data_IF_012143158712
#
_entry.id   IF_012143158712
#
_cell.length_a   1.000
_cell.length_b   1.000
_cell.length_c   1.000
_cell.angle_alpha   90.00
_cell.angle_beta   90.00
_cell.angle_gamma   90.00
#
_symmetry.space_group_name_H-M   'P 1'
#
loop_
_entity.id
_entity.type
_entity.pdbx_description
1 polymer ?
#
# COMPACT_ATOMS: atom_id res chain seq x y z
N UNK A 1 3.31 -12.90 3.99
CA UNK A 1 3.24 -12.94 2.93
C UNK A 1 1.95 -12.20 2.49
N UNK A 2 1.41 -11.52 1.65
CA UNK A 2 0.52 -10.72 1.27
C UNK A 2 0.20 -11.16 -0.16
N UNK A 3 -0.47 -11.76 -0.71
CA UNK A 3 -1.01 -12.06 -2.25
C UNK A 3 -2.68 -11.18 -2.34
N UNK A 4 -2.89 -10.91 -3.39
CA UNK A 4 -4.00 -10.14 -4.15
C UNK A 4 -4.58 -10.20 -4.88
N UNK A 5 -5.84 -10.26 -5.30
CA UNK A 5 -7.03 -10.35 -5.98
C UNK A 5 -8.61 -9.97 -6.05
N UNK A 6 -8.36 -9.37 -7.08
CA UNK A 6 -10.34 -9.03 -7.72
C UNK A 6 -11.19 -9.90 -7.49
N UNK A 7 -12.21 -9.67 -7.01
CA UNK A 7 -13.42 -10.85 -6.71
C UNK A 7 -14.16 -10.32 -7.52
N UNK A 8 -14.94 -10.88 -7.70
CA UNK A 8 -16.83 -10.51 -8.39
C UNK A 8 -17.50 -10.70 -7.41
N UNK A 9 -19.17 -10.36 -7.29
CA UNK A 9 -19.81 -10.71 -6.17
C UNK A 9 -20.27 -11.78 -6.02
N UNK A 10 -20.38 -12.40 -7.02
CA UNK A 10 -21.14 -13.79 -6.74
C UNK A 10 -19.85 -14.87 -6.47
N UNK A 11 -18.58 -14.83 -6.60
CA UNK A 11 -17.43 -15.56 -6.48
C UNK A 11 -17.54 -15.58 -5.13
N UNK A 12 -17.16 -14.22 -4.37
CA UNK A 12 -16.95 -13.35 -3.04
C UNK A 12 -17.93 -14.21 -2.58
N UNK A 13 -19.58 -14.05 -2.66
CA UNK A 13 -20.47 -14.81 -1.91
C UNK A 13 -19.96 -15.88 -1.70
N UNK A 14 -19.97 -17.02 -2.49
CA UNK A 14 -20.02 -18.32 -3.07
C UNK A 14 -18.72 -18.78 -1.92
N UNK A 15 -17.41 -18.27 -1.71
CA UNK A 15 -16.47 -18.28 -1.34
C UNK A 15 -16.19 -18.34 0.44
N UNK A 16 -16.88 -16.75 0.44
CA UNK A 16 -16.82 -16.55 1.93
C UNK A 16 -18.24 -16.42 2.92
N UNK A 17 -19.21 -16.81 2.40
CA UNK A 17 -20.39 -17.39 3.13
C UNK A 17 -20.45 -19.13 4.07
N UNK A 18 -19.49 -19.78 3.30
CA UNK A 18 -19.87 -20.71 3.39
C UNK A 18 -18.73 -21.48 5.31
N UNK A 19 -19.12 -21.76 6.07
CA UNK A 19 -19.46 -22.63 7.58
C UNK A 19 -17.87 -22.18 7.69
N UNK A 20 -18.20 -20.79 8.39
CA UNK A 20 -17.31 -20.27 9.54
C UNK A 20 -17.46 -20.03 10.83
N UNK A 21 -16.61 -20.50 12.04
CA UNK A 21 -17.17 -20.88 13.01
C UNK A 21 -16.58 -19.02 14.02
N UNK A 22 -17.67 -19.19 15.19
CA UNK A 22 -17.60 -17.89 15.46
C UNK A 22 -16.09 -17.41 16.13
N UNK A 23 -15.83 -15.93 15.82
CA UNK A 23 -14.73 -15.47 15.71
C UNK A 23 -14.13 -15.53 14.84
N UNK A 24 -13.77 -16.14 13.87
CA UNK A 24 -13.74 -16.38 12.87
C UNK A 24 -13.91 -15.80 11.27
N UNK A 25 -14.61 -14.56 11.96
CA UNK A 25 -15.47 -13.34 10.42
C UNK A 25 -15.09 -11.99 11.41
N UNK A 26 -14.43 -10.62 11.18
CA UNK A 26 -14.98 -9.75 11.59
C UNK A 26 -15.06 -8.63 10.42
N UNK A 27 -15.85 -7.68 10.89
CA UNK A 27 -15.23 -5.96 9.72
C UNK A 27 -14.48 -5.38 10.43
N UNK A 28 -14.16 -4.56 9.37
CA UNK A 28 -12.38 -3.85 9.84
C UNK A 28 -12.56 -2.20 8.91
N UNK A 29 -12.28 -1.26 9.65
CA UNK A 29 -12.20 -0.02 8.58
C UNK A 29 -13.16 0.75 9.12
N UNK A 30 -12.77 2.28 9.27
CA UNK A 30 -13.74 3.21 9.04
C UNK A 30 -14.62 3.22 8.24
N UNK A 31 -14.73 2.86 6.93
CA UNK A 31 -16.15 2.60 6.34
C UNK A 31 -16.99 1.81 6.62
N UNK A 32 -16.39 0.92 7.11
CA UNK A 32 -17.20 -0.61 7.62
C UNK A 32 -18.00 0.29 8.77
N UNK A 33 -17.15 0.73 9.89
CA UNK A 33 -18.14 1.60 11.16
C UNK A 33 -19.20 2.77 10.31
N UNK A 34 -18.28 3.04 9.31
CA UNK A 34 -19.68 4.05 8.91
C UNK A 34 -20.69 3.43 8.11
N UNK A 35 -20.81 2.12 7.99
CA UNK A 35 -21.87 1.49 7.01
C UNK A 35 -23.08 1.07 8.86
N UNK A 36 -21.95 1.00 9.92
CA UNK A 36 -22.91 0.29 11.01
C UNK A 36 -22.54 -1.22 10.99
N UNK A 37 -21.02 -1.79 10.23
CA UNK A 37 -21.07 -2.93 10.32
C UNK A 37 -19.62 -3.45 11.16
N UNK A 38 -19.94 -3.69 12.48
CA UNK A 38 -19.27 -4.27 13.20
C UNK A 38 -18.88 -5.82 13.55
N UNK A 39 -18.04 -6.02 14.32
CA UNK A 39 -18.00 -7.48 15.00
C UNK A 39 -17.89 -8.16 13.84
N UNK A 40 -18.78 -9.39 13.93
CA UNK A 40 -18.72 -10.94 13.23
C UNK A 40 -19.89 -10.41 11.69
N UNK A 41 -19.40 -11.03 10.57
CA UNK A 41 -20.01 -11.34 9.20
C UNK A 41 -20.92 -11.65 9.32
N UNK A 42 -22.05 -11.05 9.70
CA UNK A 42 -23.78 -11.48 9.09
C UNK A 42 -23.63 -12.13 7.43
N UNK A 43 -24.04 -12.94 6.66
CA UNK A 43 -24.23 -13.59 5.45
C UNK A 43 -25.08 -12.13 5.05
N UNK A 44 -26.04 -11.83 5.30
CA UNK A 44 -27.19 -11.34 4.14
C UNK A 44 -26.24 -9.79 4.35
N UNK A 45 -25.85 -8.78 5.28
CA UNK A 45 -25.22 -8.28 5.31
C UNK A 45 -23.93 -7.89 4.33
N UNK A 46 -23.04 -8.76 4.67
CA UNK A 46 -21.89 -9.28 3.31
C UNK A 46 -22.48 -9.03 1.75
N UNK A 47 -23.43 -9.81 1.65
CA UNK A 47 -24.25 -10.02 0.28
C UNK A 47 -24.40 -8.64 -0.51
N UNK A 48 -25.32 -8.10 0.43
CA UNK A 48 -25.48 -6.75 0.28
C UNK A 48 -24.48 -5.89 -0.18
N UNK A 49 -23.53 -6.06 0.24
CA UNK A 49 -22.10 -4.73 0.91
C UNK A 49 -21.21 -5.40 -0.76
N UNK A 50 -21.13 -6.88 -1.06
CA UNK A 50 -20.56 -7.34 -2.26
C UNK A 50 -20.98 -6.42 -3.54
N UNK A 51 -22.69 -6.58 -3.71
CA UNK A 51 -23.29 -6.04 -4.60
C UNK A 51 -23.29 -4.87 -4.59
N UNK A 52 -22.81 -4.07 -4.21
CA UNK A 52 -22.52 -2.37 -3.87
C UNK A 52 -23.94 -1.58 -3.17
N UNK A 53 -24.60 -2.67 -1.86
CA UNK A 53 -25.50 -2.20 -1.86
C UNK A 53 -25.42 -1.62 0.06
N UNK A 54 -25.96 -1.11 0.58
CA UNK A 54 -25.95 -0.53 1.91
C UNK A 54 -26.25 -2.04 2.97
N UNK A 55 -25.88 -2.10 3.56
CA UNK A 55 -26.49 -3.77 4.73
C UNK A 55 -27.82 -3.90 4.75
N UNK A 56 -28.69 -2.83 4.93
CA UNK A 56 -30.58 -3.38 4.64
C UNK A 56 -30.47 -3.83 3.47
N UNK A 57 -29.53 -3.33 2.35
CA UNK A 57 -30.09 -3.64 1.16
C UNK A 57 -30.83 -2.80 0.47
N UNK A 58 -31.23 -1.77 1.43
CA UNK A 58 -32.37 -0.35 0.47
C UNK A 58 -31.64 0.87 -0.33
N UNK A 59 -30.33 0.58 -0.23
CA UNK A 59 -29.68 1.65 -0.87
C UNK A 59 -28.24 1.52 -2.08
N UNK A 60 -28.44 1.93 -3.45
CA UNK A 60 -27.63 1.36 -3.92
C UNK A 60 -25.80 2.33 -3.53
N UNK A 61 -24.58 2.10 -3.39
CA UNK A 61 -23.72 2.24 -2.88
C UNK A 61 -22.71 2.40 -3.79
N UNK A 62 -22.18 3.45 -4.41
CA UNK A 62 -20.93 3.52 -5.49
C UNK A 62 -21.78 4.11 -6.69
N UNK A 63 -21.14 3.55 -7.35
CA UNK A 63 -20.84 4.11 -9.33
C UNK A 63 -22.05 3.19 -10.19
N UNK A 64 -23.60 3.72 -10.64
CA UNK A 64 -23.90 2.97 -11.15
C UNK A 64 -23.90 2.11 -12.39
N UNK A 65 -23.86 0.92 -12.27
CA UNK A 65 -23.31 0.18 -13.25
C UNK A 65 -23.94 -1.61 -13.11
N UNK A 66 -23.96 -2.42 -14.00
CA UNK A 66 -24.46 -3.70 -13.52
C UNK A 66 -23.60 -4.44 -11.97
N UNK A 67 -24.33 -5.07 -11.68
CA UNK A 67 -23.47 -5.70 -9.98
C UNK A 67 -23.17 -6.85 -10.42
N UNK A 68 -23.56 -7.37 -11.17
CA UNK A 68 -22.94 -8.87 -11.47
C UNK A 68 -21.55 -8.83 -12.63
N UNK A 69 -21.35 -7.66 -13.02
CA UNK A 69 -19.61 -7.40 -13.56
C UNK A 69 -18.61 -6.90 -13.26
N UNK A 70 -19.28 -5.72 -11.91
CA UNK A 70 -18.29 -5.17 -11.25
C UNK A 70 -17.18 -5.78 -10.50
N UNK A 71 -16.28 -5.50 -10.40
CA UNK A 71 -15.67 -5.61 -9.12
C UNK A 71 -16.36 -5.53 -7.26
N UNK A 72 -16.42 -6.75 -6.85
CA UNK A 72 -17.11 -6.51 -5.59
C UNK A 72 -16.08 -5.95 -4.39
N UNK A 73 -14.56 -6.01 -5.07
CA UNK A 73 -14.11 -5.83 -3.89
C UNK A 73 -12.37 -6.51 -4.23
N UNK A 74 -11.24 -6.21 -3.28
CA UNK A 74 -10.10 -7.16 -4.02
C UNK A 74 -9.59 -7.84 -2.71
N UNK A 75 -9.85 -9.05 -2.24
CA UNK A 75 -9.07 -10.14 -1.39
C UNK A 75 -7.45 -9.69 -1.57
N UNK A 76 -7.03 -9.49 -0.04
CA UNK A 76 -5.55 -9.36 0.08
C UNK A 76 -5.55 -10.53 1.25
N UNK A 77 -4.97 -11.65 1.08
CA UNK A 77 -4.61 -12.87 1.66
C UNK A 77 -3.09 -12.57 2.09
N UNK A 78 -3.35 -12.36 4.03
CA UNK A 78 -2.37 -12.31 4.37
C UNK A 78 -1.92 -13.75 5.21
N UNK A 79 -0.90 -14.36 4.80
CA UNK A 79 -0.17 -15.66 5.37
C UNK A 79 0.98 -15.42 6.39
N UNK A 80 0.65 -16.45 7.43
CA UNK A 80 1.68 -16.59 9.02
C UNK A 80 2.88 -17.21 7.75
N UNK A 81 4.59 -17.39 8.49
CA UNK A 81 5.25 -18.14 7.95
C UNK A 81 4.91 -19.97 8.33
N UNK A 82 5.00 -20.88 7.78
CA UNK A 82 4.94 -22.07 8.30
C UNK A 82 5.35 -22.71 9.87
N UNK A 83 6.26 -22.21 10.34
CA UNK A 83 6.96 -21.95 11.51
C UNK A 83 5.72 -21.83 12.60
N UNK A 84 4.83 -20.62 12.60
CA UNK A 84 4.41 -19.62 13.37
C UNK A 84 2.73 -20.67 13.26
N UNK A 85 2.45 -20.83 11.71
CA UNK A 85 1.42 -22.19 11.41
C UNK A 85 1.43 -23.35 12.66
N UNK A 86 2.21 -24.29 12.18
CA UNK A 86 2.76 -25.15 13.47
C UNK A 86 2.55 -24.97 14.50
N UNK A 87 3.49 -24.18 15.14
CA UNK A 87 3.25 -23.95 16.96
C UNK A 87 1.78 -23.37 16.80
N UNK A 88 1.40 -22.25 16.16
CA UNK A 88 -0.16 -22.30 16.75
C UNK A 88 -1.45 -23.50 16.67
N UNK A 89 -1.08 -24.11 15.25
CA UNK A 89 -2.14 -24.76 15.17
C UNK A 89 -2.23 -26.64 15.55
N UNK A 90 -0.76 -26.59 15.73
CA UNK A 90 -0.42 -28.25 16.07
C UNK A 90 -0.12 -28.20 17.93
N UNK A 91 0.97 -27.40 17.95
CA UNK A 91 1.56 -26.58 19.14
C UNK A 91 -0.25 -26.29 20.25
N UNK A 92 -1.14 -25.82 19.99
CA UNK A 92 -2.08 -25.39 20.29
C UNK A 92 -2.19 -24.18 21.11
N UNK A 93 -1.01 -23.19 20.64
CA UNK A 93 -0.96 -22.13 21.04
C UNK A 93 -1.44 -20.64 20.67
N UNK A 94 -2.67 -20.45 20.92
CA UNK A 94 -3.55 -19.54 20.15
C UNK A 94 -3.11 -18.39 20.57
N UNK A 95 -2.14 -18.02 21.34
CA UNK A 95 -1.78 -16.44 21.42
C UNK A 95 -1.34 -16.30 20.69
N UNK A 96 -0.94 -16.91 19.22
CA UNK A 96 -0.14 -16.85 17.57
C UNK A 96 -0.74 -16.51 16.93
N UNK A 97 -2.56 -16.90 16.94
CA UNK A 97 -3.80 -16.58 16.25
C UNK A 97 -4.13 -15.21 16.49
N UNK A 98 -3.55 -15.12 17.54
CA UNK A 98 -4.03 -13.45 18.37
C UNK A 98 -2.85 -12.68 17.58
N UNK A 99 -1.73 -12.96 17.67
CA UNK A 99 -0.67 -12.06 17.20
C UNK A 99 -0.90 -11.85 15.37
N UNK A 100 -1.26 -12.68 14.80
CA UNK A 100 -1.36 -12.98 13.68
C UNK A 100 -2.61 -11.90 12.99
N UNK A 101 -3.82 -11.78 13.77
CA UNK A 101 -4.77 -10.58 13.75
C UNK A 101 -4.36 -9.71 14.13
N UNK A 102 -3.53 -9.42 14.56
CA UNK A 102 -3.05 -8.00 15.28
C UNK A 102 -2.04 -7.21 14.12
N UNK A 103 -1.39 -8.17 13.83
CA UNK A 103 -0.24 -7.92 12.69
C UNK A 103 -1.32 -7.69 11.07
N UNK A 104 -2.05 -8.37 11.06
CA UNK A 104 -3.23 -7.96 9.76
C UNK A 104 -4.27 -7.04 9.77
N UNK A 105 -4.29 -6.60 11.68
CA UNK A 105 -5.23 -5.39 11.62
C UNK A 105 -4.10 -3.67 11.35
N UNK A 106 -3.14 -4.27 12.34
CA UNK A 106 -1.95 -2.85 12.11
C UNK A 106 -1.73 -2.80 10.85
N UNK A 107 -1.22 -3.90 10.21
CA UNK A 107 -0.90 -3.48 8.42
C UNK A 107 -2.20 -3.02 7.88
N UNK A 108 -3.74 -3.51 8.05
CA UNK A 108 -4.77 -2.71 7.85
C UNK A 108 -5.28 -1.32 7.86
N UNK A 109 -4.82 -0.98 9.26
CA UNK A 109 -4.35 0.42 9.37
C UNK A 109 -3.44 1.41 8.70
N UNK A 110 -2.64 0.77 8.39
CA UNK A 110 -1.68 1.72 7.58
C UNK A 110 -2.17 1.51 6.30
N UNK A 111 -2.92 0.43 5.63
CA UNK A 111 -3.56 0.67 4.29
C UNK A 111 -4.47 1.73 4.20
N UNK A 112 -5.57 1.47 5.09
CA UNK A 112 -6.63 2.38 5.03
C UNK A 112 -6.13 4.03 5.06
N UNK A 113 -5.16 3.88 5.74
CA UNK A 113 -4.63 5.21 6.05
C UNK A 113 -4.02 6.20 4.67
N UNK A 114 -3.60 5.10 4.05
CA UNK A 114 -2.12 5.70 3.02
C UNK A 114 -3.12 5.55 1.48
N UNK A 115 -3.95 4.45 1.86
CA UNK A 115 -3.99 3.76 0.07
C UNK A 115 -5.41 3.64 0.08
N UNK A 116 -6.54 4.14 0.97
CA UNK A 116 -7.87 4.25 0.52
C UNK A 116 -8.13 5.77 -0.17
N UNK A 117 -8.51 5.59 -1.31
CA UNK A 117 -9.24 6.29 -2.35
C UNK A 117 -9.73 6.46 -3.70
N UNK A 118 -10.69 6.98 -4.12
CA UNK A 118 -11.41 7.06 -5.09
C UNK A 118 -10.23 8.29 -6.22
N UNK A 119 -11.40 7.91 -7.65
CA UNK A 119 -11.39 8.91 -8.30
C UNK A 119 -12.29 9.07 -9.00
N UNK A 120 -12.46 10.40 -9.14
CA UNK A 120 -13.41 11.39 -9.27
C UNK A 120 -13.59 12.22 -10.43
N UNK A 121 -13.98 11.90 -11.59
CA UNK A 121 -14.40 12.51 -12.27
C UNK A 121 -15.29 13.98 -12.73
N UNK A 122 -14.66 15.38 -12.61
CA UNK A 122 -15.23 16.85 -12.93
C UNK A 122 -15.55 17.30 -13.93
N UNK A 123 -15.77 18.18 -14.74
CA UNK A 123 -15.87 18.66 -15.97
C UNK A 123 -14.77 18.18 -16.82
N UNK A 124 -14.62 16.95 -16.89
CA UNK A 124 -13.77 16.01 -18.06
C UNK A 124 -12.04 15.89 -17.32
N UNK A 125 -12.24 16.41 -16.12
CA UNK A 125 -10.75 16.33 -15.40
C UNK A 125 -10.80 15.20 -14.52
N UNK A 126 -10.21 14.42 -14.57
CA UNK A 126 -10.00 12.67 -13.28
C UNK A 126 -8.96 13.23 -12.03
N UNK A 127 -9.82 13.41 -10.97
CA UNK A 127 -8.77 13.60 -10.18
C UNK A 127 -8.62 12.57 -8.70
N UNK A 128 -7.99 11.81 -8.30
CA UNK A 128 -7.24 11.42 -7.28
C UNK A 128 -7.55 11.61 -6.06
N UNK A 129 -8.30 10.84 -5.16
CA UNK A 129 -8.83 12.07 -3.96
C UNK A 129 -8.54 10.49 -3.01
N UNK A 130 -7.98 10.79 -1.49
CA UNK A 130 -7.61 10.02 -0.13
C UNK A 130 -8.92 10.15 0.29
N UNK A 131 -9.37 9.24 0.37
CA UNK A 131 -11.10 9.34 1.53
C UNK A 131 -10.37 8.79 2.74
N UNK A 132 -9.41 7.69 2.80
CA UNK A 132 -8.88 7.36 4.40
C UNK A 132 -10.01 6.60 4.93
N UNK A 133 -10.57 5.59 4.31
CA UNK A 133 -11.33 4.95 5.07
C UNK A 133 -11.86 3.59 4.06
N UNK A 134 -11.80 2.20 4.39
CA UNK A 134 -12.34 1.35 4.00
C UNK A 134 -13.56 0.12 4.20
N UNK A 135 -14.25 -0.67 4.11
CA UNK A 135 -14.62 -1.45 4.29
C UNK A 135 -14.25 -2.57 4.19
N UNK A 136 -13.94 -3.56 4.91
CA UNK A 136 -12.81 -4.50 5.38
C UNK A 136 -13.48 -5.80 5.27
N UNK A 137 -13.89 -6.75 4.88
CA UNK A 137 -14.46 -8.13 5.37
C UNK A 137 -13.38 -9.17 5.87
N UNK A 138 -13.17 -9.80 7.13
CA UNK A 138 -11.95 -10.68 7.68
C UNK A 138 -12.27 -11.66 7.47
N UNK A 139 -11.41 -13.03 6.92
CA UNK A 139 -11.83 -14.45 7.58
C UNK A 139 -10.80 -14.90 7.53
N UNK A 140 -10.66 -15.48 8.83
CA UNK A 140 -9.44 -16.27 9.12
C UNK A 140 -9.40 -17.98 9.37
N UNK A 141 -8.86 -18.72 8.44
CA UNK A 141 -8.53 -19.68 8.17
C UNK A 141 -7.22 -20.40 8.35
N UNK A 142 -7.19 -22.06 8.64
CA UNK A 142 -6.23 -22.45 9.39
C UNK A 142 -5.77 -23.74 8.35
N UNK A 143 -6.33 -23.84 7.42
CA UNK A 143 -5.51 -24.84 6.32
C UNK A 143 -5.61 -24.69 4.95
N UNK A 144 -4.47 -25.02 4.47
CA UNK A 144 -4.40 -25.21 3.07
C UNK A 144 -5.09 -25.46 2.08
N UNK A 145 -4.92 -25.55 0.94
CA UNK A 145 -5.96 -26.54 -0.05
C UNK A 145 -5.75 -28.04 0.27
N UNK A 146 -4.18 -28.68 0.29
CA UNK A 146 -3.52 -29.84 0.82
C UNK A 146 -4.22 -29.99 2.29
N UNK A 147 -5.13 -29.07 2.69
CA UNK A 147 -5.03 -29.86 4.32
C UNK A 147 -4.10 -29.45 4.75
N UNK A 148 -3.17 -28.82 4.65
CA UNK A 148 -1.70 -28.53 5.53
C UNK A 148 -2.24 -27.39 6.94
N UNK A 149 -1.59 -27.67 8.00
CA UNK A 149 -1.76 -26.53 8.62
C UNK A 149 -1.30 -25.41 8.43
N UNK A 150 -1.83 -24.01 7.91
CA UNK A 150 -1.74 -22.94 7.69
C UNK A 150 -2.48 -21.41 7.92
N UNK A 151 -2.05 -21.04 8.63
CA UNK A 151 -2.66 -19.67 9.40
C UNK A 151 -2.54 -18.48 8.08
N UNK A 152 -3.76 -17.85 8.31
CA UNK A 152 -4.09 -17.05 6.92
C UNK A 152 -5.14 -16.14 7.20
N UNK A 153 -5.64 -15.28 6.88
CA UNK A 153 -6.66 -13.99 6.89
C UNK A 153 -7.30 -14.06 5.17
N UNK A 154 -7.90 -14.05 5.02
CA UNK A 154 -8.75 -13.25 3.53
C UNK A 154 -9.47 -11.95 4.03
N UNK A 155 -8.51 -11.09 3.70
CA UNK A 155 -9.11 -9.36 4.12
C UNK A 155 -9.68 -9.08 2.78
N UNK A 156 -10.98 -9.05 2.33
CA UNK A 156 -11.87 -8.65 0.88
C UNK A 156 -11.63 -7.48 1.52
N UNK A 157 -11.19 -6.31 0.51
CA UNK A 157 -11.38 -4.50 0.80
C UNK A 157 -12.09 -4.19 -0.50
N UNK A 158 -13.80 -3.88 0.12
CA UNK A 158 -15.27 -3.73 -0.88
C UNK A 158 -14.45 -2.84 -1.59
N UNK A 159 -15.21 -3.08 -2.77
CA UNK A 159 -14.78 -1.62 -3.90
C UNK A 159 -15.49 -0.78 -3.39
N UNK A 160 -15.63 -0.11 -2.55
CA UNK A 160 -16.30 1.06 -1.77
C UNK A 160 -16.07 1.87 -0.95
N UNK A 161 -15.99 3.22 -1.05
CA UNK A 161 -14.95 4.51 0.25
C UNK A 161 -15.72 5.55 -0.16
N UNK A 162 -15.33 6.15 1.19
CA UNK A 162 -16.75 6.90 1.00
C UNK A 162 -15.99 8.60 1.19
N UNK A 163 -16.49 9.31 0.38
CA UNK A 163 -15.59 10.63 -0.15
C UNK A 163 -16.35 11.77 1.24
N UNK A 164 -15.68 12.86 1.27
CA UNK A 164 -16.05 13.63 2.20
C UNK A 164 -17.42 14.29 2.20
N UNK A 165 -17.76 14.48 0.93
CA UNK A 165 -19.14 14.49 1.13
C UNK A 165 -20.44 13.22 1.12
N UNK A 166 -20.00 12.84 1.82
CA UNK A 166 -20.78 11.49 2.34
C UNK A 166 -20.88 10.80 1.32
N UNK A 167 -20.94 10.66 0.09
CA UNK A 167 -21.21 9.85 -1.23
C UNK A 167 -20.18 8.85 -1.29
N UNK A 168 -21.04 7.66 -1.75
CA UNK A 168 -19.67 6.22 -1.76
C UNK A 168 -19.24 6.24 -3.19
N UNK A 169 -18.45 5.72 -3.17
CA UNK A 169 -17.39 5.60 -4.74
C UNK A 169 -17.05 4.32 -4.78
N UNK A 170 -16.11 4.05 -5.67
CA UNK A 170 -15.35 2.49 -5.89
C UNK A 170 -13.93 3.31 -5.45
N UNK A 171 -13.66 2.00 -4.18
CA UNK A 171 -12.09 2.16 -3.71
C UNK A 171 -11.06 1.78 -4.88
N UNK A 172 -10.40 2.59 -5.22
CA UNK A 172 -9.09 2.33 -5.83
C UNK A 172 -8.04 1.65 -5.45
N UNK A 173 -7.66 0.63 -6.44
CA UNK A 173 -6.74 -0.46 -5.28
C UNK A 173 -5.36 -0.63 -5.96
N UNK A 174 -5.12 0.44 -6.82
CA UNK A 174 -3.86 0.15 -7.96
C UNK A 174 -2.89 0.74 -7.03
N UNK A 175 -2.81 1.29 -6.28
CA UNK A 175 -1.47 1.94 -5.14
C UNK A 175 -1.50 0.69 -4.33
N UNK A 176 -2.51 -0.28 -3.61
CA UNK A 176 -2.18 -1.09 -2.98
C UNK A 176 -1.55 -2.52 -3.75
N UNK A 177 -2.25 -2.83 -5.00
CA UNK A 177 -1.26 -3.35 -5.93
C UNK A 177 -0.20 -3.45 -6.27
N UNK A 178 0.63 -2.02 -6.31
CA UNK A 178 1.82 -1.58 -6.64
C UNK A 178 2.70 -1.69 -5.17
N UNK A 179 2.10 -1.56 -4.20
CA UNK A 179 2.88 -1.98 -2.92
C UNK A 179 2.51 -2.93 -2.30
N UNK A 180 1.94 -4.29 -2.80
CA UNK A 180 1.47 -5.38 -2.17
C UNK A 180 2.80 -6.33 -1.80
N UNK A 181 3.77 -5.94 -2.27
CA UNK A 181 5.29 -6.72 -1.84
C UNK A 181 5.69 -6.12 -0.61
N UNK A 182 5.61 -4.83 -0.36
CA UNK A 182 6.10 -3.84 0.63
C UNK A 182 4.97 -4.09 2.37
N UNK A 183 3.53 -3.71 1.54
CA UNK A 183 2.31 -4.29 2.19
C UNK A 183 2.91 -5.68 3.04
N UNK A 184 3.47 -6.85 2.55
CA UNK A 184 3.35 -8.04 3.15
C UNK A 184 4.81 -8.17 3.94
N UNK A 185 5.70 -6.91 3.48
CA UNK A 185 7.04 -7.29 4.29
C UNK A 185 6.43 -6.26 5.95
N UNK A 186 5.54 -5.12 5.66
CA UNK A 186 5.14 -4.94 6.91
C UNK A 186 4.18 -5.61 7.62
N UNK A 187 3.25 -6.27 7.07
CA UNK A 187 2.69 -7.12 8.09
C UNK A 187 3.86 -8.63 8.90
N UNK A 188 4.73 -8.86 8.08
CA UNK A 188 5.86 -9.96 8.91
C UNK A 188 6.75 -8.93 9.91
N UNK A 189 7.12 -7.81 10.14
CA UNK A 189 7.60 -7.13 10.39
C UNK A 189 6.67 -7.22 12.17
N UNK A 190 5.34 -6.95 12.14
CA UNK A 190 4.60 -6.81 12.90
C UNK A 190 4.09 -8.04 13.25
N UNK A 191 4.28 -8.99 12.85
CA UNK A 191 4.24 -10.65 13.13
C UNK A 191 5.08 -10.82 13.92
N UNK A 192 6.42 -10.51 13.44
CA UNK A 192 7.79 -11.03 14.01
C UNK A 192 7.72 -10.29 15.71
N UNK A 193 7.09 -8.83 16.03
CA UNK A 193 7.31 -8.45 16.93
C UNK A 193 6.42 -8.73 17.37
N UNK A 194 4.86 -9.53 17.40
CA UNK A 194 4.37 -9.97 17.94
C UNK A 194 4.62 -11.26 18.64
N UNK A 195 5.23 -12.06 17.83
CA UNK A 195 6.02 -13.61 18.15
C UNK A 195 7.46 -13.23 19.53
N UNK A 196 7.66 -12.26 18.84
CA UNK A 196 8.85 -12.31 19.80
C UNK A 196 8.42 -11.54 21.44
N UNK A 197 7.53 -10.97 21.70
CA UNK A 197 6.65 -10.56 22.91
C UNK A 197 6.35 -11.32 23.59
N UNK A 198 5.71 -12.74 22.74
CA UNK A 198 5.01 -14.43 23.38
C UNK A 198 6.41 -15.12 24.17
N UNK A 199 7.64 -14.53 23.34
CA UNK A 199 8.70 -15.67 24.25
C UNK A 199 9.26 -16.31 23.35
N UNK A 200 8.99 -16.21 22.04
CA UNK A 200 9.73 -16.58 20.66
C UNK A 200 10.80 -16.27 20.07
N UNK A 201 11.85 -16.49 19.75
CA UNK A 201 13.01 -16.52 19.52
C UNK A 201 12.85 -16.78 17.86
N UNK A 202 13.39 -15.98 16.93
CA UNK A 202 13.24 -15.58 15.34
C UNK A 202 14.10 -16.03 14.81
N UNK A 203 14.23 -16.51 13.40
CA UNK A 203 15.32 -16.65 12.74
C UNK A 203 14.87 -15.76 10.99
N UNK A 204 15.64 -14.57 10.91
CA UNK A 204 15.25 -13.95 9.53
C UNK A 204 15.48 -14.78 8.42
N UNK A 205 14.93 -14.35 7.52
CA UNK A 205 14.64 -14.85 5.76
C UNK A 205 14.53 -14.07 5.04
N UNK A 206 14.90 -14.66 3.87
CA UNK A 206 15.17 -13.47 2.33
C UNK A 206 13.54 -12.52 2.21
N UNK A 207 13.87 -11.06 1.97
CA UNK A 207 12.72 -10.22 1.68
C UNK A 207 11.60 -10.03 2.70
N UNK A 208 12.29 -9.88 4.22
CA UNK A 208 11.94 -9.58 5.13
C UNK A 208 10.98 -10.53 6.26
N UNK A 209 10.90 -12.24 5.43
CA UNK A 209 10.45 -13.14 6.31
C UNK A 209 11.31 -13.35 7.53
N UNK A 210 10.18 -14.45 8.45
CA UNK A 210 11.19 -14.74 9.58
C UNK A 210 10.14 -16.22 9.87
N UNK A 211 11.13 -17.17 10.23
CA UNK A 211 10.05 -18.48 10.77
C UNK A 211 11.12 -18.42 12.48
N UNK A 212 10.10 -18.90 13.76
CA UNK A 212 10.41 -19.09 14.88
C UNK A 212 11.39 -20.54 14.70
N UNK A 213 12.46 -20.30 15.36
CA UNK A 213 13.90 -21.02 15.80
C UNK A 213 13.51 -22.35 16.85
N UNK A 214 14.46 -23.15 15.91
CA UNK A 214 14.40 -24.72 16.77
C UNK A 214 13.81 -25.63 15.73
N UNK A 215 12.40 -24.94 14.58
CA UNK A 215 12.47 -25.56 13.54
C UNK A 215 13.45 -26.32 12.25
N UNK A 216 13.41 -27.72 11.85
CA UNK A 216 14.86 -27.94 10.91
C UNK A 216 13.71 -27.86 9.68
N UNK A 217 14.47 -27.42 8.67
CA UNK A 217 13.82 -26.89 7.53
C UNK A 217 13.08 -27.79 6.80
N UNK A 218 13.56 -29.46 6.88
CA UNK A 218 12.78 -30.51 6.37
C UNK A 218 11.32 -30.64 6.99
N UNK A 219 11.50 -30.18 8.52
CA UNK A 219 9.99 -30.49 9.00
C UNK A 219 9.26 -29.66 8.54
N UNK A 220 9.76 -28.44 8.24
CA UNK A 220 8.57 -26.90 7.58
C UNK A 220 7.90 -27.49 5.98
N UNK A 221 8.47 -28.08 5.21
CA UNK A 221 8.48 -28.96 3.69
C UNK A 221 7.14 -30.13 4.25
N UNK A 222 7.82 -30.44 5.00
CA UNK A 222 6.76 -31.91 5.18
C UNK A 222 5.02 -31.40 4.86
N UNK A 223 5.07 -30.30 6.18
CA UNK A 223 3.56 -29.27 5.99
C UNK A 223 3.50 -28.21 5.02
N UNK A 224 4.05 -28.21 3.70
CA UNK A 224 4.29 -27.55 3.00
C UNK A 224 3.95 -27.74 1.25
N UNK A 225 3.15 -29.02 1.76
CA UNK A 225 2.86 -30.22 0.30
C UNK A 225 2.74 -29.26 -0.93
N UNK A 226 1.71 -27.86 -0.87
CA UNK A 226 0.91 -26.97 -1.85
C UNK A 226 2.34 -26.62 -2.74
N UNK A 227 3.26 -26.22 -1.84
CA UNK A 227 4.08 -25.55 -2.00
C UNK A 227 5.49 -26.36 -3.05
N UNK A 228 5.47 -27.59 -3.02
CA UNK A 228 6.37 -28.89 -3.78
C UNK A 228 5.49 -29.06 -4.70
N UNK A 229 3.92 -29.26 -4.48
CA UNK A 229 3.35 -29.35 -5.93
C UNK A 229 3.79 -28.29 -7.11
N UNK A 230 3.76 -27.35 -6.39
CA UNK A 230 4.03 -25.63 -7.55
C UNK A 230 4.94 -26.21 -7.87
N UNK A 231 6.68 -26.02 -7.15
CA UNK A 231 7.67 -26.26 -7.87
C UNK A 231 8.13 -27.40 -8.77
N UNK A 232 7.53 -28.19 -8.20
CA UNK A 232 7.82 -29.58 -9.50
C UNK A 232 6.81 -29.28 -10.83
N UNK A 233 5.92 -28.38 -10.57
CA UNK A 233 5.59 -28.13 -12.20
C UNK A 233 5.84 -26.86 -12.77
N UNK A 234 6.86 -25.81 -12.02
CA UNK A 234 6.95 -24.67 -12.18
C UNK A 234 8.48 -24.27 -11.55
N UNK A 235 9.09 -24.29 -12.08
CA UNK A 235 10.53 -24.56 -11.24
C UNK A 235 10.69 -22.50 -11.07
N UNK A 236 11.41 -22.50 -9.72
CA UNK A 236 11.51 -21.17 -9.11
C UNK A 236 11.54 -19.66 -10.20
N UNK A 237 12.43 -20.15 -11.18
CA UNK A 237 12.73 -19.18 -12.39
C UNK A 237 11.50 -19.02 -13.66
N UNK A 238 10.80 -20.16 -13.22
CA UNK A 238 9.42 -19.45 -13.86
C UNK A 238 8.73 -18.14 -14.03
N UNK A 239 8.44 -17.73 -15.55
CA UNK A 239 7.23 -16.02 -16.15
C UNK A 239 6.25 -16.39 -14.87
N UNK A 240 6.32 -14.81 -14.48
CA UNK A 240 4.54 -14.76 -13.50
C UNK A 240 3.38 -15.49 -14.22
N UNK A 241 2.91 -15.35 -15.53
CA UNK A 241 2.01 -16.24 -15.70
C UNK A 241 1.87 -17.44 -15.46
N UNK A 242 3.17 -17.99 -16.11
CA UNK A 242 3.36 -19.29 -16.00
C UNK A 242 3.18 -19.86 -14.05
N UNK A 243 3.69 -19.26 -13.94
CA UNK A 243 3.25 -19.71 -12.14
C UNK A 243 1.70 -19.34 -11.63
N UNK A 244 1.15 -18.58 -12.17
CA UNK A 244 -0.43 -18.47 -11.98
C UNK A 244 -1.10 -19.24 -12.48
N UNK A 245 -0.77 -19.74 -14.09
CA UNK A 245 -1.69 -20.86 -14.54
C UNK A 245 -1.05 -21.99 -13.91
N UNK A 246 0.16 -22.66 -13.59
CA UNK A 246 0.31 -24.01 -12.77
C UNK A 246 -0.72 -23.80 -11.47
N UNK A 247 -0.48 -22.52 -10.81
CA UNK A 247 -1.44 -22.43 -9.37
C UNK A 247 -2.70 -22.85 -9.56
N UNK A 248 -3.54 -22.38 -10.88
CA UNK A 248 -4.74 -22.61 -11.08
C UNK A 248 -5.20 -23.99 -11.42
N UNK A 249 -4.17 -24.82 -12.90
CA UNK A 249 -4.33 -26.39 -12.73
C UNK A 249 -3.91 -27.43 -12.06
N UNK A 250 -3.10 -26.98 -10.81
CA UNK A 250 -3.12 -27.73 -9.61
C UNK A 250 -3.91 -27.77 -8.45
N UNK A 251 -4.93 -26.78 -8.63
CA UNK A 251 -5.42 -26.22 -7.97
C UNK A 251 -6.72 -27.54 -7.72
N UNK A 252 -7.14 -28.43 -6.53
CA UNK A 252 -7.76 -29.72 -6.09
C UNK A 252 -9.15 -28.43 -5.27
N UNK A 253 -10.47 -28.92 -5.88
CA UNK A 253 -11.50 -28.76 -4.98
C UNK A 253 -11.14 -28.75 -3.54
N UNK A 254 -11.79 -27.72 -2.73
CA UNK A 254 -11.34 -27.40 -1.81
C UNK A 254 -12.50 -28.45 -0.80
N UNK A 255 -11.74 -29.83 -0.06
CA UNK A 255 -12.45 -30.47 0.82
C UNK A 255 -12.93 -29.90 2.11
N UNK A 256 -14.04 -29.97 2.71
CA UNK A 256 -14.50 -29.71 3.65
C UNK A 256 -13.85 -30.86 4.85
N UNK A 257 -13.54 -29.93 5.81
CA UNK A 257 -13.34 -30.75 7.31
C UNK A 257 -13.39 -29.93 8.32
N UNK A 258 -13.97 -30.25 9.52
CA UNK A 258 -14.11 -29.60 10.82
C UNK A 258 -12.89 -29.66 11.14
N UNK A 259 -12.63 -28.34 11.81
CA UNK A 259 -11.03 -27.41 12.53
C UNK A 259 -10.37 -28.45 13.18
N UNK A 260 -11.14 -29.42 14.55
CA UNK A 260 -10.93 -30.51 15.31
C UNK A 260 -10.31 -31.46 15.00
N UNK A 261 -11.16 -32.45 13.46
CA UNK A 261 -10.51 -32.76 13.14
C UNK A 261 -9.19 -33.06 12.12
N UNK A 262 -8.31 -31.91 12.00
CA UNK A 262 -7.59 -31.23 10.99
C UNK A 262 -6.25 -31.04 12.40
N UNK A 263 -6.74 -29.81 13.15
CA UNK A 263 -5.87 -30.03 14.43
C UNK A 263 -5.24 -31.59 14.87
N UNK A 264 -6.25 -32.77 14.99
CA UNK A 264 -6.28 -34.51 15.47
C UNK A 264 -5.32 -34.76 14.60
N UNK A 265 -5.51 -34.68 12.88
CA UNK A 265 -4.79 -34.97 12.19
C UNK A 265 -3.15 -34.62 12.28
N UNK A 266 -3.29 -33.09 12.27
CA UNK A 266 -1.67 -32.73 12.25
C UNK A 266 -0.91 -33.08 13.06
N UNK A 267 -1.10 -33.42 14.31
CA UNK A 267 -0.74 -33.72 16.01
C UNK A 267 -0.27 -34.87 15.71
N UNK A 268 -1.06 -36.01 15.25
CA UNK A 268 -0.72 -37.45 14.82
C UNK A 268 0.45 -37.09 13.93
N UNK A 269 0.61 -36.67 12.71
CA UNK A 269 1.40 -36.85 11.57
C UNK A 269 2.74 -35.86 12.16
N UNK A 270 2.85 -35.13 12.65
CA UNK A 270 3.59 -34.19 13.37
C UNK A 270 4.68 -35.61 14.34
N UNK A 271 3.96 -35.95 15.52
CA UNK A 271 4.03 -37.13 16.17
C UNK A 271 4.93 -38.19 15.25
N UNK A 272 4.20 -38.51 14.46
CA UNK A 272 4.98 -39.76 13.39
C UNK A 272 5.99 -38.93 12.46
N UNK A 273 6.25 -38.17 12.07
CA UNK A 273 7.49 -37.25 12.46
C UNK A 273 8.87 -37.27 12.83
N UNK A 274 8.31 -37.52 13.97
CA UNK A 274 9.41 -37.16 15.07
C UNK A 274 9.17 -35.25 15.51
N UNK A 275 8.55 -34.19 14.52
CA UNK A 275 8.39 -33.08 14.73
C UNK A 275 8.31 -32.48 16.32
N UNK A 276 9.40 -32.14 16.68
CA UNK A 276 9.23 -31.46 17.85
C UNK A 276 8.47 -30.07 17.76
N UNK A 277 7.31 -29.60 18.35
CA UNK A 277 6.39 -28.09 18.58
C UNK A 277 7.66 -27.25 19.40
N UNK A 278 8.19 -26.25 18.74
CA UNK A 278 8.79 -25.06 19.44
C UNK A 278 8.01 -25.06 20.62
N UNK A 279 8.09 -24.31 21.91
CA UNK A 279 7.45 -24.22 22.97
C UNK A 279 7.92 -22.02 23.33
N UNK A 280 7.21 -21.46 23.46
CA UNK A 280 7.44 -20.18 24.10
C UNK A 280 8.30 -20.34 25.38
N UNK A 281 9.40 -19.33 25.14
CA UNK A 281 10.05 -18.88 26.44
C UNK A 281 9.57 -18.12 27.64
N UNK A 282 10.10 -17.48 28.22
CA UNK A 282 9.42 -16.26 29.38
C UNK A 282 9.08 -14.91 28.37
N UNK A 283 7.90 -14.76 28.07
CA UNK A 283 7.15 -13.68 27.51
C UNK A 283 8.12 -11.89 27.75
N UNK A 284 7.93 -11.36 26.28
CA UNK A 284 9.30 -10.08 26.24
C UNK A 284 8.12 -9.03 26.84
N UNK A 285 8.30 -7.89 28.01
CA UNK A 285 7.85 -6.73 28.29
C UNK A 285 8.71 -5.97 26.93
N UNK A 286 8.44 -5.34 25.98
CA UNK A 286 8.26 -4.42 25.37
C UNK A 286 8.88 -2.53 25.55
N UNK A 287 10.22 -2.72 26.18
CA UNK A 287 9.99 -1.40 27.05
C UNK A 287 9.41 0.03 25.73
N UNK A 288 9.06 1.06 26.36
CA UNK A 288 8.96 2.18 25.36
C UNK A 288 10.33 2.74 24.47
N UNK A 289 10.38 2.57 23.72
CA UNK A 289 11.93 3.50 23.14
C UNK A 289 11.73 5.08 23.50
N UNK A 290 12.90 5.60 23.79
CA UNK A 290 12.74 7.26 23.88
C UNK A 290 12.44 8.15 22.39
N UNK A 291 11.46 8.66 22.33
CA UNK A 291 12.07 10.01 21.07
C UNK A 291 13.34 9.68 20.45
N UNK A 292 14.21 10.32 21.26
CA UNK A 292 15.87 10.36 20.80
C UNK A 292 15.94 8.61 19.90
N UNK A 293 15.75 7.76 20.79
CA UNK A 293 16.08 6.88 20.38
C UNK A 293 15.98 6.67 18.70
N UNK A 294 14.02 7.01 19.01
CA UNK A 294 13.36 6.29 17.40
C UNK A 294 14.05 7.44 16.26
N UNK A 295 14.70 8.83 16.78
CA UNK A 295 14.90 9.76 16.16
C UNK A 295 16.36 9.41 15.50
N UNK A 296 17.40 8.73 16.10
CA UNK A 296 18.29 8.34 15.83
C UNK A 296 18.29 7.08 14.29
N UNK A 297 17.20 6.06 14.47
CA UNK A 297 16.76 5.07 13.62
C UNK A 297 16.30 5.37 12.55
N UNK A 298 15.88 6.71 12.51
CA UNK A 298 15.36 7.77 11.30
C UNK A 298 16.47 8.16 10.50
N UNK A 299 17.53 8.52 11.18
CA UNK A 299 18.59 9.09 10.53
C UNK A 299 19.69 8.43 9.87
N UNK A 300 19.82 7.00 10.55
CA UNK A 300 20.47 6.14 9.88
C UNK A 300 19.97 5.54 8.79
N UNK A 301 18.32 5.16 8.36
CA UNK A 301 17.29 5.02 7.68
C UNK A 301 17.71 6.21 6.59
N UNK A 302 17.64 7.44 6.75
CA UNK A 302 17.57 8.56 6.06
C UNK A 302 18.60 8.44 5.51
N UNK A 303 20.13 8.40 6.03
CA UNK A 303 21.50 8.53 5.86
C UNK A 303 21.89 7.36 4.56
N UNK A 304 21.22 6.41 5.32
CA UNK A 304 21.36 4.66 3.76
C UNK A 304 20.51 5.26 2.70
N UNK A 305 19.13 5.85 2.38
CA UNK A 305 18.23 6.73 1.39
C UNK A 305 19.58 7.41 1.04
N UNK A 306 19.65 8.21 1.34
CA UNK A 306 21.08 10.14 0.87
C UNK A 306 21.57 9.45 0.19
N UNK A 307 22.14 8.24 0.44
CA UNK A 307 23.85 7.40 -0.38
C UNK A 307 23.27 7.06 -2.07
N UNK A 308 22.04 6.97 -1.96
CA UNK A 308 21.74 5.77 -3.27
C UNK A 308 21.06 6.85 -3.97
N UNK A 309 20.00 7.71 -3.36
CA UNK A 309 19.38 8.37 -4.07
C UNK A 309 19.39 10.20 -3.90
N UNK A 310 19.17 10.84 -4.99
CA UNK A 310 18.81 12.24 -4.29
C UNK A 310 17.31 12.30 -3.96
N UNK A 311 16.31 11.87 -4.25
CA UNK A 311 14.77 11.22 -3.64
C UNK A 311 14.38 10.05 -3.11
N UNK A 312 13.98 10.17 -2.38
CA UNK A 312 13.34 9.01 -1.60
C UNK A 312 11.98 9.11 -0.92
N UNK A 313 11.27 8.02 -1.21
CA UNK A 313 10.20 7.75 -0.36
C UNK A 313 9.74 7.28 1.11
N UNK A 314 8.59 7.66 1.78
CA UNK A 314 8.70 6.56 3.23
C UNK A 314 8.98 5.20 3.13
N UNK A 315 8.65 4.93 2.10
CA UNK A 315 8.44 3.39 1.74
C UNK A 315 10.15 2.56 1.67
N UNK A 316 10.87 3.88 1.77
CA UNK A 316 12.56 3.24 1.18
C UNK A 316 13.10 3.12 2.53
N UNK A 317 12.39 4.32 3.20
CA UNK A 317 13.14 4.01 4.89
C UNK A 317 12.19 3.32 5.63
N UNK A 318 10.98 2.74 5.57
CA UNK A 318 10.78 1.60 5.85
C UNK A 318 11.32 -0.03 5.29
N UNK A 319 11.43 0.32 4.16
CA UNK A 319 12.46 -0.66 4.09
C UNK A 319 13.51 -1.46 4.70
N UNK A 320 14.33 -0.19 4.94
CA UNK A 320 15.55 -0.36 5.52
C UNK A 320 15.42 -0.71 7.23
N UNK A 321 14.05 0.08 7.68
CA UNK A 321 13.83 -0.33 8.95
C UNK A 321 13.16 -1.78 9.16
N UNK A 322 12.62 -2.56 8.31
CA UNK A 322 12.50 -3.51 8.67
C UNK A 322 13.55 -4.63 8.21
N UNK A 323 14.37 -4.16 6.92
CA UNK A 323 15.52 -4.84 6.76
C UNK A 323 16.78 -5.42 7.76
N UNK A 324 16.82 -4.16 8.88
CA UNK A 324 17.64 -4.04 10.28
C UNK A 324 17.09 -4.20 11.49
N UNK A 325 15.49 -4.84 11.12
CA UNK A 325 14.77 -5.68 12.18
C UNK A 325 14.63 -4.03 13.65
N UNK A 326 14.85 -2.46 12.96
CA UNK A 326 14.97 -1.55 13.84
C UNK A 326 13.45 -1.53 14.67
N UNK A 327 13.67 -1.44 16.26
CA UNK A 327 12.26 -1.79 17.01
C UNK A 327 11.37 -0.33 16.85
N UNK A 328 11.32 -0.35 15.95
CA UNK A 328 10.30 1.30 15.57
C UNK A 328 9.67 0.90 14.53
N UNK A 329 7.39 1.47 15.22
CA UNK A 329 6.46 1.17 14.77
C UNK A 329 6.70 1.33 13.13
N UNK A 330 6.65 0.96 12.07
CA UNK A 330 6.42 0.99 11.26
C UNK A 330 4.87 2.60 10.60
N UNK A 331 4.31 3.02 11.28
CA UNK A 331 3.23 3.16 11.62
C UNK A 331 3.75 4.82 11.14
N UNK A 332 4.56 5.15 12.46
CA UNK A 332 5.11 6.25 12.61
C UNK A 332 6.01 6.76 12.33
N UNK A 333 6.92 6.15 11.30
CA UNK A 333 7.93 6.49 10.41
C UNK A 333 7.25 8.11 9.68
N UNK A 334 6.11 8.01 9.20
CA UNK A 334 5.94 8.75 8.01
C UNK A 334 6.07 10.43 8.66
N UNK A 335 5.13 9.81 10.16
CA UNK A 335 5.23 11.78 11.06
C UNK A 335 6.75 11.97 11.64
N UNK A 336 7.04 10.96 11.89
CA UNK A 336 8.88 11.37 12.13
C UNK A 336 9.57 12.26 10.98
N UNK A 337 9.10 11.05 9.88
CA UNK A 337 10.04 12.50 8.38
C UNK A 337 9.14 13.25 8.60
N UNK A 338 7.70 13.60 8.61
CA UNK A 338 7.00 15.01 8.00
C UNK A 338 7.84 15.88 9.24
N UNK A 339 7.85 15.86 10.36
CA UNK A 339 8.11 16.33 11.51
C UNK A 339 9.75 16.98 11.37
N UNK A 340 10.81 16.66 10.29
CA UNK A 340 11.96 16.96 10.32
C UNK A 340 12.21 18.07 9.48
N UNK A 341 12.60 19.33 10.32
CA UNK A 341 13.44 20.71 9.36
C UNK A 341 14.19 20.32 8.38
N UNK A 342 15.03 19.25 8.22
CA UNK A 342 16.80 18.81 7.36
C UNK A 342 15.91 17.88 6.03
N UNK A 343 14.51 17.51 6.19
CA UNK A 343 13.97 16.77 5.18
C UNK A 343 12.88 17.70 4.35
N UNK A 344 13.23 18.02 2.52
CA UNK A 344 12.45 18.67 1.79
C UNK A 344 11.41 17.62 1.90
N UNK A 345 9.99 17.91 1.47
CA UNK A 345 9.02 17.26 0.85
C UNK A 345 8.21 17.23 -0.37
N UNK A 346 8.46 16.97 -1.70
CA UNK A 346 7.97 17.48 -2.67
C UNK A 346 7.03 16.02 -3.11
N UNK A 347 5.59 16.49 -3.18
CA UNK A 347 4.20 15.27 -3.15
C UNK A 347 4.64 14.12 -2.04
N UNK A 348 5.14 13.01 -2.87
CA UNK A 348 5.21 11.76 -2.16
C UNK A 348 7.05 11.56 -1.89
N UNK A 349 7.89 12.08 -1.99
CA UNK A 349 9.36 11.86 -2.03
C UNK A 349 10.06 12.79 -1.04
N UNK A 350 10.49 12.61 -0.35
CA UNK A 350 12.06 13.25 0.49
C UNK A 350 13.34 13.40 -0.30
N UNK A 351 13.73 14.99 0.14
CA UNK A 351 15.27 15.00 -0.31
C UNK A 351 15.44 15.49 1.18
N UNK A 352 17.10 15.27 1.49
CA UNK A 352 17.62 15.93 2.39
C UNK A 352 17.91 17.80 1.86
N UNK A 353 17.74 18.62 2.98
CA UNK A 353 17.95 20.12 2.80
C UNK A 353 19.97 20.19 2.19
N UNK A 354 20.46 19.00 2.21
CA UNK A 354 22.25 19.19 1.56
C UNK A 354 22.07 18.64 0.43
N UNK A 355 21.45 18.22 0.35
CA UNK A 355 21.10 17.49 -1.45
C UNK A 355 20.65 18.77 -1.90
N UNK A 356 19.53 18.94 -1.79
CA UNK A 356 18.95 20.18 -2.51
C UNK A 356 19.51 20.96 -2.51
N UNK A 357 20.27 22.08 -1.79
CA UNK A 357 21.42 23.04 -1.85
C UNK A 357 22.71 22.20 -2.77
N UNK A 358 22.94 21.44 -2.97
CA UNK A 358 24.45 20.92 -3.78
C UNK A 358 23.58 20.70 -4.65
N UNK A 359 22.66 20.70 -4.99
CA UNK A 359 22.25 20.88 -6.50
C UNK A 359 21.67 21.95 -7.14
N UNK A 360 21.37 22.80 -6.54
CA UNK A 360 21.18 23.99 -6.71
C UNK A 360 22.18 24.94 -6.87
N UNK A 361 23.30 24.64 -6.24
CA UNK A 361 24.85 25.30 -6.19
C UNK A 361 25.53 24.97 -7.59
N UNK A 362 25.20 23.57 -7.85
CA UNK A 362 25.33 22.54 -9.27
C UNK A 362 24.94 23.15 -10.79
N UNK A 363 23.61 23.94 -10.60
CA UNK A 363 23.05 24.51 -11.58
C UNK A 363 24.17 25.43 -12.08
N UNK A 364 24.80 25.11 -13.57
CA UNK A 364 25.23 26.47 -14.35
C UNK A 364 24.83 28.08 -14.08
N UNK A 365 25.31 28.90 -13.67
CA UNK A 365 25.21 30.36 -13.96
C UNK A 365 24.79 30.71 -15.17
N UNK A 366 23.54 30.68 -15.75
CA UNK A 366 22.98 31.77 -16.48
C UNK A 366 23.70 33.28 -16.43
N UNK A 367 24.98 33.11 -17.06
CA UNK A 367 25.38 35.10 -16.99
C UNK A 367 25.07 35.09 -18.34
N UNK A 368 23.88 36.11 -18.60
CA UNK A 368 23.49 36.99 -19.91
C UNK A 368 24.61 37.74 -19.73
N UNK A 369 24.88 37.89 -21.30
CA UNK A 369 26.62 38.86 -21.55
C UNK A 369 25.92 39.98 -21.61
N UNK A 370 26.05 41.15 -20.74
CA UNK A 370 26.53 42.31 -20.96
C UNK A 370 26.87 42.86 -22.40
N UNK A 371 26.03 43.40 -22.72
CA UNK A 371 26.79 43.67 -24.55
C UNK A 371 27.64 44.65 -24.00
N UNK A 372 29.01 44.34 -24.29
CA UNK A 372 30.36 45.35 -24.52
C UNK A 372 29.97 46.45 -25.80
N UNK A 373 29.16 47.33 -25.65
CA UNK A 373 29.43 48.53 -26.50
C UNK A 373 30.40 49.14 -26.71
N UNK A 374 31.40 48.24 -27.43
CA UNK A 374 32.78 49.43 -27.49
C UNK A 374 33.09 48.69 -29.14
N UNK A 375 32.83 49.94 -29.76
CA UNK A 375 33.53 50.02 -31.14
C UNK A 375 33.09 49.67 -32.49
N UNK A 376 31.97 50.24 -33.03
CA UNK A 376 32.29 50.38 -34.69
C UNK A 376 31.89 51.72 -35.03
N UNK A 377 33.86 52.69 -34.98
CA UNK A 377 33.69 53.24 -35.65
C UNK A 377 34.97 53.07 -36.65
N UNK A 378 35.14 52.51 -37.20
CA UNK A 378 36.44 52.47 -38.12
C UNK A 378 36.69 51.75 -39.48
N UNK A 379 35.02 51.91 -40.01
CA UNK A 379 34.76 50.93 -41.44
C UNK A 379 33.88 51.60 -42.09
N UNK A 380 33.60 53.30 -42.15
CA UNK A 380 32.93 53.87 -43.58
C UNK A 380 33.80 54.94 -43.93
N UNK A 381 35.09 54.84 -44.62
CA UNK A 381 35.93 55.10 -45.28
C UNK A 381 36.19 54.61 -46.49
N UNK A 382 34.95 54.28 -47.27
CA UNK A 382 35.33 54.49 -49.12
C UNK A 382 33.81 54.11 -49.43
N UNK A 383 33.15 55.07 -49.65
CA UNK A 383 31.94 55.24 -50.87
C UNK A 383 31.61 56.85 -50.64
N UNK A 384 32.34 57.71 -51.50
CA UNK A 384 32.35 58.84 -51.80
C UNK A 384 31.26 58.84 -53.32
N UNK A 385 30.15 59.78 -52.71
CA UNK A 385 29.94 60.60 -54.40
C UNK A 385 28.80 60.03 -55.23
N UNK A 386 27.46 60.86 -54.84
CA UNK A 386 27.14 61.07 -56.08
C UNK A 386 25.30 61.96 -55.78
N UNK A 387 24.89 62.89 -55.78
CA UNK A 387 24.01 64.32 -55.71
C UNK A 387 22.97 63.95 -57.01
N UNK A 388 21.84 64.13 -56.29
CA UNK A 388 20.57 65.12 -57.36
C UNK A 388 19.21 64.52 -56.64
N UNK A 389 18.36 65.80 -56.25
CA UNK A 389 17.81 66.03 -56.72
C UNK A 389 16.21 66.05 -56.64
N UNK A 390 15.04 66.60 -56.23
CA UNK A 390 13.86 66.13 -55.53
C UNK A 390 12.98 66.66 -56.95
N UNK A 391 11.69 65.82 -56.68
CA UNK A 391 10.29 66.17 -57.38
C UNK A 391 8.72 65.88 -56.40
N UNK A 392 7.73 66.75 -56.75
CA UNK A 392 7.10 66.98 -56.08
C UNK A 392 5.35 65.87 -56.13
N UNK A 393 4.58 65.97 -55.68
CA UNK A 393 3.15 65.98 -55.57
C UNK A 393 2.47 64.79 -54.30
N UNK A 394 1.54 64.57 -53.90
CA UNK A 394 0.38 65.93 -54.10
C UNK A 394 -0.88 65.63 -53.03
N UNK A 395 -1.72 66.08 -52.30
CA UNK A 395 -3.07 65.62 -52.18
C UNK A 395 -3.62 65.93 -50.64
N UNK A 396 -4.30 66.61 -50.48
CA UNK A 396 -5.39 67.51 -48.69
C UNK A 396 -6.34 66.40 -48.66
N UNK A 397 -6.51 66.26 -47.95
CA UNK A 397 -8.06 66.86 -47.46
C UNK A 397 -8.29 65.44 -45.64
N UNK A 398 -8.62 67.00 -44.49
CA UNK A 398 -9.06 66.50 -43.31
C UNK A 398 -10.37 66.53 -43.99
N UNK A 399 -11.73 66.89 -42.92
CA UNK A 399 -12.14 67.04 -41.18
C UNK A 399 -12.47 66.19 -40.76
N UNK A 400 -11.91 66.29 -39.00
CA UNK A 400 -12.46 66.83 -37.97
C UNK A 400 -14.20 66.52 -38.06
N UNK A 401 -14.34 65.62 -36.16
CA UNK A 401 -15.21 66.46 -35.45
C UNK A 401 -14.87 66.20 -34.50
N UNK A 402 -14.88 66.57 -33.39
CA UNK A 402 -14.84 66.90 -31.48
C UNK A 402 -15.78 66.67 -30.85
N UNK A 403 -16.44 65.84 -29.94
CA UNK A 403 -17.26 66.11 -28.70
C UNK A 403 -16.33 65.92 -27.46
N UNK A 404 -16.09 66.42 -26.61
CA UNK A 404 -15.92 66.58 -24.93
C UNK A 404 -16.85 66.03 -24.41
N UNK A 405 -16.81 64.80 -23.60
CA UNK A 405 -17.85 65.36 -21.93
C UNK A 405 -16.98 64.35 -20.87
N UNK A 406 -16.51 64.46 -19.71
CA UNK A 406 -17.16 65.34 -18.86
C UNK A 406 -17.19 65.30 -17.45
N UNK A 407 -16.49 64.70 -16.90
CA UNK A 407 -16.52 64.27 -15.30
C UNK A 407 -17.38 64.58 -14.70
N UNK A 408 -18.15 63.92 -13.94
CA UNK A 408 -18.49 64.40 -12.51
C UNK A 408 -18.88 63.60 -11.60
N UNK A 409 -18.33 63.32 -10.46
CA UNK A 409 -18.00 62.59 -9.01
C UNK A 409 -19.75 62.35 -8.43
N UNK A 410 -19.80 61.17 -7.97
CA UNK A 410 -20.41 61.14 -6.63
C UNK A 410 -20.22 60.16 -5.95
N UNK A 411 -19.94 60.01 -4.45
CA UNK A 411 -19.42 59.54 -3.15
C UNK A 411 -20.60 58.50 -3.21
N UNK A 412 -20.58 57.20 -2.41
CA UNK A 412 -20.14 56.54 -1.25
C UNK A 412 -19.86 55.10 -1.16
#
# INVERSE_FOLDING_TARGET
>A
MLTGKNCQASAAVQYFTDDYERGQTRWFGKGASALGLEGEIERAKFENVCYGRSPDGSKHLGTKGNPEKRRAGTDFTFSAPKSVSLTALVGGDTRLEVAHQLAVEKTLKLIEARYAQTRITKNGIVSEIQTGNMVVAQFDHIESRELDPHLHTHALVMNLTQAESGKWYANDNDRIFQNKKHLGTIYQSYLAAEVEKLGYEIEPRLHGMFEIKGYKRENLVEFSKRRMQILAQCPADSAWRTREDSWDRTRKHKERTASTKLKARWQREASDLGIQIVKAGVPIVAQPISLSISQQYIDDAIAHCSERSVNFRVEDIEKFAIAQRLPIDIAEIKSLCDARSDLVKHDRHYTTLKAQIQAEVSKPIQVEPLLDNVNESEAELDRQESVKVPTHGGGVKVPTHIVHTGTQSLTL
#
